data_IF_909508697119
#
_entry.id   IF_909508697119
#
_cell.length_a   1.000
_cell.length_b   1.000
_cell.length_c   1.000
_cell.angle_alpha   90.00
_cell.angle_beta   90.00
_cell.angle_gamma   90.00
#
_symmetry.space_group_name_H-M   'P 1'
#
loop_
_entity.id
_entity.type
_entity.pdbx_description
1 polymer ?
#
# COMPACT_ATOMS: atom_id res chain seq x y z
N UNK A 1 -72.95 -21.06 -5.01
CA UNK A 1 -71.82 -21.50 -6.31
C UNK A 1 -71.04 -19.82 -5.82
N UNK A 2 -70.01 -19.88 -5.94
CA UNK A 2 -69.16 -18.78 -5.96
C UNK A 2 -68.94 -17.24 -7.30
N UNK A 3 -69.07 -16.16 -6.43
CA UNK A 3 -69.09 -15.26 -7.35
C UNK A 3 -67.97 -14.59 -8.04
N UNK A 4 -67.44 -14.38 -9.19
CA UNK A 4 -67.54 -12.91 -9.63
C UNK A 4 -66.24 -12.08 -9.83
N UNK A 5 -65.80 -11.96 -11.06
CA UNK A 5 -64.88 -10.97 -11.63
C UNK A 5 -64.39 -10.08 -11.11
N UNK A 6 -62.97 -10.08 -10.39
CA UNK A 6 -62.08 -9.22 -10.13
C UNK A 6 -60.96 -8.81 -10.17
N UNK A 7 -60.54 -9.80 -11.37
CA UNK A 7 -58.97 -9.71 -11.87
C UNK A 7 -59.06 -9.00 -13.41
N UNK A 8 -59.65 -8.62 -13.44
CA UNK A 8 -59.65 -7.86 -15.12
C UNK A 8 -59.94 -6.71 -14.78
N UNK A 9 -60.08 -5.96 -14.02
CA UNK A 9 -60.56 -4.32 -13.72
C UNK A 9 -58.91 -3.96 -13.11
N UNK A 10 -57.38 -4.20 -13.04
CA UNK A 10 -56.39 -3.68 -12.56
C UNK A 10 -55.49 -3.70 -13.23
N UNK A 11 -55.71 -4.20 -14.66
CA UNK A 11 -54.60 -3.72 -15.73
C UNK A 11 -55.20 -2.94 -16.50
N UNK A 12 -56.07 -1.71 -16.48
CA UNK A 12 -56.09 -0.98 -17.61
C UNK A 12 -56.41 0.60 -16.81
N UNK A 13 -55.54 0.36 -15.50
CA UNK A 13 -55.57 1.97 -15.02
C UNK A 13 -53.90 2.42 -14.74
N UNK A 14 -53.22 1.90 -15.15
CA UNK A 14 -51.71 2.42 -15.26
C UNK A 14 -51.17 2.93 -16.83
N UNK A 15 -51.59 2.83 -18.23
CA UNK A 15 -51.04 2.86 -19.48
C UNK A 15 -51.39 4.53 -20.02
N UNK A 16 -52.20 5.12 -18.97
CA UNK A 16 -52.33 7.06 -19.44
C UNK A 16 -52.45 7.99 -18.36
N UNK A 17 -51.96 8.88 -18.61
CA UNK A 17 -51.23 10.26 -17.93
C UNK A 17 -50.30 10.09 -17.10
N UNK A 18 -48.89 10.15 -17.92
CA UNK A 18 -48.28 11.66 -17.71
C UNK A 18 -48.12 11.44 -19.15
N UNK A 19 -48.58 12.31 -20.36
CA UNK A 19 -47.43 12.68 -21.54
C UNK A 19 -48.18 14.62 -21.26
N UNK A 20 -46.74 14.70 -20.97
CA UNK A 20 -47.04 16.51 -20.74
C UNK A 20 -45.13 17.20 -21.57
N UNK A 21 -45.03 17.21 -23.21
CA UNK A 21 -44.24 18.23 -23.53
C UNK A 21 -42.84 18.35 -23.90
N UNK A 22 -42.81 18.12 -25.25
CA UNK A 22 -41.77 18.13 -26.10
C UNK A 22 -41.28 19.53 -25.54
N UNK A 23 -39.54 19.53 -25.47
CA UNK A 23 -38.52 20.59 -25.75
C UNK A 23 -37.12 20.11 -25.84
N UNK A 24 -36.79 19.72 -27.27
CA UNK A 24 -35.38 20.09 -27.44
C UNK A 24 -33.98 19.48 -26.78
N UNK A 25 -33.94 18.18 -26.98
CA UNK A 25 -32.15 17.79 -26.66
C UNK A 25 -31.37 18.42 -27.47
N UNK A 26 -30.52 19.54 -26.45
CA UNK A 26 -29.44 19.89 -26.54
C UNK A 26 -28.30 18.82 -26.51
N UNK A 27 -28.21 18.50 -27.66
CA UNK A 27 -26.66 17.54 -28.21
C UNK A 27 -25.63 18.24 -28.09
N UNK A 28 -25.45 18.87 -26.87
CA UNK A 28 -23.68 18.88 -26.56
C UNK A 28 -23.45 19.35 -25.46
N UNK A 29 -23.76 19.46 -24.26
CA UNK A 29 -23.09 19.16 -22.63
C UNK A 29 -22.19 18.42 -22.66
N UNK A 30 -21.66 17.70 -23.23
CA UNK A 30 -20.88 16.11 -23.04
C UNK A 30 -19.44 16.54 -23.24
N UNK A 31 -19.15 17.84 -23.06
CA UNK A 31 -17.78 18.14 -23.30
C UNK A 31 -17.07 19.26 -22.02
N UNK A 32 -18.00 19.99 -21.11
CA UNK A 32 -17.78 20.46 -20.09
C UNK A 32 -18.13 19.91 -18.71
N UNK A 33 -18.23 18.46 -18.39
CA UNK A 33 -18.79 18.42 -17.35
C UNK A 33 -18.18 17.38 -16.80
N UNK A 34 -16.68 16.94 -17.73
CA UNK A 34 -15.02 16.68 -17.67
C UNK A 34 -14.21 17.23 -16.27
N UNK A 35 -15.07 18.67 -15.97
CA UNK A 35 -14.16 19.89 -15.85
C UNK A 35 -14.36 20.84 -14.52
N UNK A 36 -15.49 20.03 -13.45
CA UNK A 36 -15.67 20.31 -12.72
C UNK A 36 -14.79 19.04 -11.59
N UNK A 37 -13.35 19.51 -11.12
CA UNK A 37 -13.13 19.42 -10.37
C UNK A 37 -13.48 19.52 -9.05
N UNK A 38 -13.96 18.00 -8.68
CA UNK A 38 -14.06 18.41 -6.82
C UNK A 38 -12.82 18.56 -6.49
N UNK A 39 -13.00 19.57 -5.14
CA UNK A 39 -11.81 19.91 -4.56
C UNK A 39 -12.42 18.62 -3.41
N UNK A 40 -11.83 17.47 -3.18
CA UNK A 40 -11.51 16.26 -2.52
C UNK A 40 -10.15 16.50 -2.95
N UNK A 41 -9.64 15.64 -1.85
CA UNK A 41 -8.09 16.02 -1.43
C UNK A 41 -7.33 14.32 -2.41
N UNK A 42 -6.86 15.15 -3.60
CA UNK A 42 -6.11 14.80 -4.51
C UNK A 42 -4.99 14.83 -4.69
N UNK A 43 -4.15 13.93 -4.45
CA UNK A 43 -2.38 13.75 -4.53
C UNK A 43 -1.88 13.34 -5.82
N UNK A 44 -0.85 13.48 -6.33
CA UNK A 44 -0.24 13.96 -7.67
C UNK A 44 0.85 12.97 -6.80
N UNK A 45 1.26 11.68 -7.16
CA UNK A 45 2.53 10.26 -6.74
C UNK A 45 3.44 10.36 -8.00
N UNK A 46 4.58 10.13 -8.53
CA UNK A 46 5.09 10.39 -9.05
C UNK A 46 6.38 9.02 -9.06
N UNK A 47 6.31 7.93 -9.23
CA UNK A 47 7.24 6.80 -9.49
C UNK A 47 8.28 6.60 -10.19
N UNK A 48 9.67 6.59 -9.62
CA UNK A 48 10.26 6.11 -10.59
C UNK A 48 11.15 4.78 -9.94
N UNK A 49 11.02 3.97 -10.81
CA UNK A 49 11.09 2.49 -10.92
C UNK A 49 12.49 2.21 -11.28
N UNK A 50 13.40 1.37 -10.72
CA UNK A 50 14.41 0.62 -11.63
C UNK A 50 14.38 -0.78 -11.22
N UNK A 51 13.81 -1.46 -12.14
CA UNK A 51 13.64 -2.91 -12.55
C UNK A 51 15.08 -3.55 -13.29
N UNK A 52 15.86 -4.17 -12.45
CA UNK A 52 17.34 -4.52 -12.52
C UNK A 52 17.79 -3.96 -13.83
N UNK A 53 18.03 -3.05 -13.28
CA UNK A 53 18.65 -1.31 -14.28
C UNK A 53 17.84 -1.05 -15.19
N UNK A 54 16.93 -1.95 -15.64
CA UNK A 54 15.67 -0.92 -16.17
C UNK A 54 14.51 0.62 -15.59
N UNK A 55 15.32 1.39 -16.12
CA UNK A 55 14.39 2.42 -15.32
C UNK A 55 12.84 2.95 -16.22
N UNK A 56 11.75 3.51 -15.47
CA UNK A 56 10.97 3.68 -15.72
C UNK A 56 9.97 4.70 -14.79
N UNK A 57 9.10 5.34 -15.17
CA UNK A 57 8.05 6.41 -14.91
C UNK A 57 6.79 6.24 -14.47
N UNK A 58 5.86 6.43 -13.69
CA UNK A 58 4.82 6.29 -13.57
C UNK A 58 4.39 7.82 -12.98
N UNK A 59 3.37 8.59 -13.65
CA UNK A 59 2.57 9.40 -12.24
C UNK A 59 1.31 9.23 -12.23
N UNK A 60 0.69 9.17 -10.88
CA UNK A 60 -0.69 9.19 -10.70
C UNK A 60 -1.66 9.76 -9.95
N UNK A 61 -2.73 9.91 -10.41
CA UNK A 61 -3.90 10.78 -9.81
C UNK A 61 -4.34 10.22 -8.55
N UNK A 62 -4.10 10.18 -7.28
CA UNK A 62 -4.87 9.24 -6.06
C UNK A 62 -5.58 10.55 -5.43
N UNK A 63 -7.08 9.64 -5.01
CA UNK A 63 -7.70 10.31 -4.07
C UNK A 63 -7.59 9.81 -2.47
N UNK A 64 -6.80 10.65 -1.90
CA UNK A 64 -6.88 9.91 -0.87
C UNK A 64 -7.88 9.60 0.56
N UNK A 65 -9.21 10.30 -0.29
CA UNK A 65 -10.27 9.99 0.25
C UNK A 65 -11.08 8.14 0.39
N UNK A 66 -11.17 8.18 -1.12
CA UNK A 66 -11.23 7.00 -2.00
C UNK A 66 -10.56 5.99 -1.92
N UNK A 67 -9.59 6.47 -1.76
CA UNK A 67 -8.15 5.80 -2.45
C UNK A 67 -7.71 4.90 -3.48
N UNK A 68 -8.63 5.62 -4.27
CA UNK A 68 -8.78 5.08 -5.43
C UNK A 68 -7.71 5.79 -6.48
N UNK A 69 -7.37 5.55 -7.66
CA UNK A 69 -6.56 6.47 -8.60
C UNK A 69 -7.25 6.64 -9.55
N UNK A 70 -7.51 8.09 -9.93
CA UNK A 70 -8.39 8.24 -10.85
C UNK A 70 -7.60 8.76 -12.71
N UNK A 71 -6.19 8.88 -12.16
CA UNK A 71 -5.89 8.66 -13.91
C UNK A 71 -4.15 8.62 -13.37
N UNK A 72 -3.89 7.39 -14.40
CA UNK A 72 -2.05 7.66 -14.56
C UNK A 72 -1.28 7.77 -16.14
N UNK A 73 -0.17 8.35 -15.76
CA UNK A 73 0.43 8.74 -17.03
C UNK A 73 1.87 8.36 -16.93
N UNK A 74 2.67 8.32 -18.24
CA UNK A 74 3.67 8.02 -18.66
C UNK A 74 3.96 6.40 -18.81
N UNK A 75 5.06 5.49 -18.42
CA UNK A 75 5.17 4.54 -18.78
C UNK A 75 4.82 3.37 -18.54
N UNK A 76 3.76 3.64 -18.85
CA UNK A 76 2.29 2.68 -18.53
C UNK A 76 2.15 1.55 -18.84
N UNK A 77 2.59 1.25 -20.31
CA UNK A 77 2.63 0.50 -20.84
C UNK A 77 3.48 -0.62 -20.02
N UNK A 78 4.84 -0.52 -20.44
CA UNK A 78 6.00 -0.67 -19.86
C UNK A 78 5.83 -1.65 -18.33
N UNK A 79 4.93 -0.48 -17.29
CA UNK A 79 4.36 -1.45 -15.92
C UNK A 79 3.67 -2.19 -16.36
N UNK A 80 2.69 -2.30 -17.04
CA UNK A 80 1.53 -3.31 -17.16
C UNK A 80 2.35 -4.52 -17.67
N UNK A 81 3.42 -4.10 -18.68
CA UNK A 81 4.20 -5.82 -18.73
C UNK A 81 4.98 -6.19 -17.93
N UNK A 82 5.79 -5.20 -16.85
CA UNK A 82 6.30 -5.91 -15.34
C UNK A 82 5.67 -6.77 -14.55
N UNK A 83 3.97 -5.65 -14.66
CA UNK A 83 3.77 -5.98 -13.35
C UNK A 83 1.93 -6.87 -13.91
N UNK A 84 1.56 -6.54 -14.86
CA UNK A 84 0.64 -7.04 -15.28
C UNK A 84 -0.34 -8.29 -14.90
N UNK A 85 0.35 -9.08 -15.23
CA UNK A 85 0.38 -10.30 -14.92
C UNK A 85 1.02 -10.77 -13.33
N UNK A 86 -0.21 -11.39 -12.67
CA UNK A 86 -0.24 -11.53 -11.00
C UNK A 86 0.92 -12.77 -10.77
N UNK A 87 1.09 -13.46 -11.59
CA UNK A 87 1.57 -14.82 -11.26
C UNK A 87 3.41 -14.49 -11.90
N UNK A 88 3.33 -13.70 -12.75
CA UNK A 88 4.79 -13.41 -12.22
C UNK A 88 5.43 -11.99 -12.66
N UNK A 89 4.32 -11.37 -11.52
CA UNK A 89 4.84 -9.76 -11.26
C UNK A 89 5.34 -9.74 -10.28
N UNK A 90 6.68 -9.05 -9.92
CA UNK A 90 7.83 -8.74 -8.65
C UNK A 90 6.71 -8.83 -7.93
N UNK A 91 7.54 -9.46 -6.82
CA UNK A 91 7.04 -9.42 -5.78
C UNK A 91 7.51 -8.91 -4.21
N UNK A 92 8.77 -8.33 -4.70
CA UNK A 92 10.08 -7.61 -3.15
C UNK A 92 9.50 -6.15 -4.23
N UNK A 93 9.60 -4.80 -3.29
CA UNK A 93 9.71 -3.53 -3.46
C UNK A 93 10.62 -3.22 -2.37
N UNK A 94 11.69 -1.99 -2.41
CA UNK A 94 12.41 -1.56 -2.04
C UNK A 94 12.45 0.11 -2.10
N UNK A 95 12.25 0.82 -1.27
CA UNK A 95 12.39 2.18 -0.90
C UNK A 95 13.73 2.88 0.08
N UNK A 96 14.49 3.41 -0.60
CA UNK A 96 16.07 3.93 0.10
C UNK A 96 15.44 4.80 0.05
N UNK A 97 15.55 5.56 1.94
CA UNK A 97 15.28 6.59 2.23
C UNK A 97 14.40 7.77 1.90
N UNK A 98 13.31 6.82 2.11
CA UNK A 98 12.21 7.94 1.44
C UNK A 98 12.05 9.19 2.35
N UNK A 99 11.51 10.10 1.97
CA UNK A 99 11.24 11.77 2.54
C UNK A 99 10.01 11.46 3.12
N UNK A 100 10.04 11.96 4.15
CA UNK A 100 8.36 11.84 4.78
C UNK A 100 7.64 13.07 4.35
N UNK A 101 6.24 12.70 3.80
CA UNK A 101 5.54 13.63 2.93
C UNK A 101 5.66 13.89 1.65
N UNK A 102 6.76 13.47 1.01
CA UNK A 102 7.07 13.05 -0.82
C UNK A 102 6.57 12.43 -0.97
N UNK A 103 5.90 12.64 -2.28
CA UNK A 103 4.99 12.34 -3.23
C UNK A 103 5.64 12.07 -4.81
N UNK A 104 7.75 12.36 -4.79
CA UNK A 104 8.15 11.68 -5.21
C UNK A 104 8.73 10.31 -4.66
N UNK A 105 9.06 9.13 -5.65
CA UNK A 105 9.26 8.27 -4.62
C UNK A 105 9.68 7.13 -5.64
N UNK A 106 11.07 6.94 -5.34
CA UNK A 106 12.40 6.15 -5.87
C UNK A 106 11.88 4.73 -5.34
N UNK A 107 12.18 3.57 -6.41
CA UNK A 107 11.55 2.29 -5.99
C UNK A 107 12.46 1.03 -6.67
N UNK A 108 13.13 0.67 -5.80
CA UNK A 108 14.25 -0.65 -5.90
C UNK A 108 12.58 -1.84 -6.28
N UNK A 109 13.12 -2.77 -7.77
CA UNK A 109 11.82 -3.98 -7.93
C UNK A 109 12.62 -4.91 -7.90
N UNK A 110 11.94 -5.60 -7.62
CA UNK A 110 12.84 -7.14 -7.37
C UNK A 110 11.39 -8.64 -7.62
N UNK A 111 11.81 -9.81 -8.07
CA UNK A 111 11.09 -10.56 -8.04
C UNK A 111 10.75 -11.65 -6.89
N UNK A 112 11.82 -11.57 -6.11
CA UNK A 112 11.68 -12.11 -5.26
C UNK A 112 12.13 -11.23 -4.32
N UNK A 113 11.96 -12.12 -2.69
CA UNK A 113 12.70 -11.25 -1.09
C UNK A 113 13.74 -11.69 -1.01
N UNK A 114 14.70 -12.65 -1.37
CA UNK A 114 16.07 -13.02 -1.45
C UNK A 114 17.15 -12.03 -2.46
N UNK A 115 16.63 -11.66 -3.62
CA UNK A 115 17.14 -10.35 -4.00
C UNK A 115 16.77 -9.24 -3.66
N UNK A 116 15.85 -9.04 -2.76
CA UNK A 116 15.62 -7.54 -2.12
C UNK A 116 16.90 -7.72 -1.03
N UNK A 117 16.61 -8.58 -0.24
CA UNK A 117 17.41 -8.51 0.85
C UNK A 117 18.62 -8.95 0.48
N UNK A 118 19.62 -9.72 -0.18
CA UNK A 118 20.49 -8.98 -1.25
C UNK A 118 21.24 -7.94 -1.63
N UNK A 119 20.25 -7.30 -2.08
CA UNK A 119 20.18 -5.46 -2.44
C UNK A 119 20.46 -4.75 -0.66
N UNK A 120 19.70 -5.09 -0.51
CA UNK A 120 19.73 -4.08 1.40
C UNK A 120 20.96 -4.64 2.19
N UNK A 121 21.38 -5.77 2.03
CA UNK A 121 22.93 -6.36 2.64
C UNK A 121 24.09 -5.46 1.71
N UNK A 122 23.72 -5.28 0.60
CA UNK A 122 24.99 -4.13 -0.49
C UNK A 122 24.81 -2.77 -0.12
N UNK A 123 23.71 -2.15 0.16
CA UNK A 123 23.05 -1.00 0.75
C UNK A 123 23.31 -0.38 1.85
N UNK A 124 22.79 -1.44 2.71
CA UNK A 124 22.26 -1.04 3.80
C UNK A 124 23.94 -1.55 5.16
N UNK A 125 24.89 -0.64 4.81
CA UNK A 125 26.11 -0.90 5.59
C UNK A 125 26.12 -1.61 6.70
N UNK A 126 27.00 -2.92 7.37
CA UNK A 126 27.06 -3.48 8.19
C UNK A 126 25.56 -4.03 8.84
N UNK A 127 24.55 -4.17 7.89
CA UNK A 127 23.18 -4.97 7.78
C UNK A 127 23.17 -6.21 8.20
N UNK A 128 22.98 -6.53 10.10
CA UNK A 128 23.32 -7.51 10.64
C UNK A 128 22.48 -8.91 9.68
N UNK A 129 21.21 -8.39 9.30
CA UNK A 129 20.61 -9.54 8.04
C UNK A 129 19.98 -10.38 8.86
N UNK A 130 19.82 -11.65 8.64
CA UNK A 130 18.99 -12.73 9.25
C UNK A 130 19.85 -13.51 10.01
N UNK A 131 21.01 -13.09 10.28
CA UNK A 131 22.11 -14.29 11.25
C UNK A 131 22.01 -13.86 13.01
N UNK A 132 21.45 -12.51 13.06
CA UNK A 132 21.15 -12.09 14.28
C UNK A 132 19.82 -12.84 14.73
N UNK A 133 19.54 -13.38 13.91
CA UNK A 133 17.86 -13.56 13.86
C UNK A 133 17.39 -15.08 14.20
N UNK A 134 18.51 -15.76 13.82
CA UNK A 134 17.80 -17.35 14.47
C UNK A 134 19.12 -17.94 15.49
N UNK A 135 19.82 -17.36 16.55
CA UNK A 135 20.05 -17.50 17.37
C UNK A 135 18.78 -17.57 18.58
N UNK A 136 18.12 -19.19 19.21
CA UNK A 136 17.57 -18.54 19.90
C UNK A 136 15.86 -19.33 19.95
N UNK A 137 15.27 -18.95 18.07
CA UNK A 137 14.14 -19.28 18.08
C UNK A 137 14.11 -21.00 17.60
N UNK A 138 12.96 -20.98 18.23
CA UNK A 138 12.05 -22.65 17.71
C UNK A 138 11.30 -23.00 16.94
N UNK A 139 11.13 -21.77 15.93
CA UNK A 139 10.42 -21.98 14.40
C UNK A 139 10.76 -20.60 13.95
N UNK A 140 9.86 -20.71 12.72
CA UNK A 140 10.20 -19.61 11.63
C UNK A 140 8.42 -18.67 11.63
N UNK A 141 8.08 -18.76 12.83
CA UNK A 141 6.76 -18.51 12.90
C UNK A 141 6.34 -17.72 14.32
N UNK A 142 7.43 -17.44 15.05
CA UNK A 142 7.64 -16.81 16.69
C UNK A 142 7.99 -15.64 16.12
N UNK A 143 7.08 -14.54 17.00
CA UNK A 143 7.52 -13.47 17.47
C UNK A 143 9.00 -13.39 18.39
N UNK A 144 9.89 -12.57 18.46
CA UNK A 144 11.24 -13.16 19.17
C UNK A 144 11.82 -11.28 18.91
N UNK A 145 12.46 -10.94 20.02
CA UNK A 145 12.42 -9.67 20.29
C UNK A 145 13.85 -9.56 20.93
N UNK A 146 15.14 -8.91 20.65
CA UNK A 146 16.58 -8.92 21.22
C UNK A 146 16.19 -7.01 21.68
N UNK A 147 16.68 -6.90 22.43
CA UNK A 147 17.00 -5.52 23.48
C UNK A 147 18.30 -4.60 22.49
N UNK A 148 17.78 -3.12 22.14
CA UNK A 148 18.69 -2.31 21.66
C UNK A 148 18.32 -1.00 21.47
N UNK A 149 18.06 -0.46 20.72
CA UNK A 149 17.86 0.98 20.36
C UNK A 149 16.88 1.47 19.68
N UNK A 150 16.56 0.53 18.85
CA UNK A 150 14.93 1.07 17.62
C UNK A 150 13.81 0.94 18.46
N UNK A 151 13.21 2.25 18.30
CA UNK A 151 11.45 2.43 18.42
C UNK A 151 10.51 1.89 17.34
N UNK A 152 9.70 1.46 17.64
CA UNK A 152 9.18 0.60 16.53
C UNK A 152 7.06 1.43 16.71
N UNK A 153 7.07 1.93 15.84
CA UNK A 153 5.27 2.49 15.82
C UNK A 153 4.48 1.95 14.60
N UNK A 154 3.51 1.33 14.08
CA UNK A 154 2.36 0.75 13.36
C UNK A 154 1.06 1.54 13.93
N UNK A 155 0.54 1.55 12.96
CA UNK A 155 -0.97 2.79 12.94
C UNK A 155 -1.93 2.66 11.53
N UNK A 156 -3.38 2.41 12.05
CA UNK A 156 -4.63 1.85 11.76
C UNK A 156 -4.98 2.69 10.53
N UNK A 157 -4.49 3.65 10.78
CA UNK A 157 -4.76 4.53 9.52
C UNK A 157 -3.53 5.46 9.23
N UNK A 158 -3.97 6.01 8.07
CA UNK A 158 -2.72 7.38 7.43
C UNK A 158 -2.62 8.22 8.69
N UNK A 159 -1.19 9.14 7.79
CA UNK A 159 -0.94 9.95 9.16
C UNK A 159 -0.57 9.62 10.60
N UNK A 160 -0.34 8.05 10.93
CA UNK A 160 -0.17 7.69 12.27
C UNK A 160 -1.22 7.80 13.49
N UNK A 161 -2.61 8.04 12.50
CA UNK A 161 -3.68 7.93 13.69
C UNK A 161 -4.14 6.16 14.16
N UNK A 162 -4.72 6.43 14.94
CA UNK A 162 -4.68 4.92 15.81
C UNK A 162 -3.17 3.92 16.17
N UNK A 163 -2.86 3.97 17.18
CA UNK A 163 -1.30 3.73 17.47
C UNK A 163 -2.16 1.73 17.63
N UNK A 164 -1.42 0.89 16.91
CA UNK A 164 -1.22 -0.48 17.11
C UNK A 164 -0.39 -0.95 17.98
N UNK A 165 -1.36 -0.49 19.39
CA UNK A 165 -0.41 -0.82 20.71
C UNK A 165 0.49 -1.99 20.94
N UNK A 166 0.13 -3.04 20.52
CA UNK A 166 0.21 -4.59 20.54
C UNK A 166 1.39 -4.70 19.62
N UNK A 167 1.28 -3.88 18.91
CA UNK A 167 3.07 -3.99 17.34
C UNK A 167 3.63 -3.40 18.07
N UNK A 168 3.66 -2.01 19.28
CA UNK A 168 4.64 -1.23 19.61
C UNK A 168 5.68 -1.49 19.99
N UNK A 169 7.32 -1.47 19.40
CA UNK A 169 8.26 -1.94 20.33
C UNK A 169 9.37 -0.70 20.58
N UNK A 170 9.53 -0.52 21.82
CA UNK A 170 10.67 0.41 22.13
C UNK A 170 11.71 -0.14 22.80
N UNK A 171 12.99 0.33 23.04
CA UNK A 171 14.21 0.05 23.14
C UNK A 171 14.67 -1.13 22.55
N UNK A 172 14.61 -1.95 21.80
CA UNK A 172 14.80 -3.31 21.36
C UNK A 172 16.10 -2.99 19.71
N UNK A 173 17.07 -3.98 19.65
CA UNK A 173 17.47 -4.25 18.79
C UNK A 173 16.60 -5.67 17.95
N UNK A 174 16.44 -5.47 16.74
CA UNK A 174 14.92 -6.38 16.14
C UNK A 174 15.58 -7.27 15.11
N UNK A 175 14.17 -8.37 15.43
CA UNK A 175 14.35 -9.32 13.74
C UNK A 175 12.76 -9.33 14.31
N UNK A 176 11.68 -9.90 13.84
CA UNK A 176 10.20 -10.02 14.60
C UNK A 176 10.10 -11.14 12.88
N UNK A 177 9.09 -11.80 13.11
CA UNK A 177 7.81 -12.48 12.89
C UNK A 177 6.79 -12.00 13.19
N UNK A 178 5.63 -11.51 12.85
CA UNK A 178 4.77 -11.00 14.01
C UNK A 178 3.87 -11.84 12.54
N UNK A 179 3.05 -12.58 13.62
CA UNK A 179 0.97 -12.46 13.16
C UNK A 179 0.63 -11.51 13.67
N UNK A 180 0.05 -10.33 12.84
CA UNK A 180 -0.50 -9.28 13.11
C UNK A 180 -1.82 -9.49 14.09
N UNK A 181 -2.09 -11.02 13.94
CA UNK A 181 -3.51 -11.26 14.59
C UNK A 181 -4.81 -10.60 13.81
N UNK A 182 -5.96 -11.68 14.06
CA UNK A 182 -6.95 -11.26 13.05
C UNK A 182 -7.36 -10.13 12.98
N UNK A 183 -7.60 -9.46 14.33
CA UNK A 183 -8.30 -7.73 14.58
C UNK A 183 -7.51 -6.84 13.90
N UNK A 184 -6.30 -6.89 13.70
CA UNK A 184 -5.30 -6.06 12.89
C UNK A 184 -4.82 -6.53 11.50
N UNK A 185 -4.80 -7.35 11.24
CA UNK A 185 -4.63 -8.07 9.75
C UNK A 185 -5.28 -6.48 8.93
N UNK A 186 -4.94 -6.31 7.43
CA UNK A 186 -5.75 -5.03 6.70
C UNK A 186 -6.05 -3.89 7.49
N UNK A 187 -5.02 -3.56 8.25
CA UNK A 187 -5.08 -2.35 8.64
C UNK A 187 -4.11 -1.36 9.15
N UNK A 188 -2.78 -1.86 8.74
CA UNK A 188 -1.69 -0.76 8.19
C UNK A 188 -1.68 -0.38 7.28
N UNK A 189 -1.88 0.91 7.77
CA UNK A 189 -1.79 2.65 7.02
C UNK A 189 -0.46 3.25 7.02
N UNK A 190 0.19 3.57 8.22
CA UNK A 190 1.44 3.86 8.36
C UNK A 190 2.01 3.27 9.78
N UNK A 191 3.44 4.32 9.65
CA UNK A 191 4.19 3.94 10.55
C UNK A 191 5.41 4.86 10.49
N UNK A 192 5.84 4.83 11.95
CA UNK A 192 6.95 5.50 12.29
C UNK A 192 8.20 4.33 13.09
N UNK A 193 9.46 5.46 12.84
CA UNK A 193 10.60 3.85 13.40
C UNK A 193 11.69 5.68 13.55
N UNK A 194 11.83 5.34 14.92
CA UNK A 194 12.95 5.80 15.46
C UNK A 194 14.10 5.71 15.98
N UNK A 195 15.31 5.90 15.88
CA UNK A 195 16.59 5.52 16.51
C UNK A 195 17.28 6.52 16.80
N UNK A 196 18.65 6.37 17.08
CA UNK A 196 19.88 7.13 17.77
C UNK A 196 20.43 7.83 16.27
N UNK A 197 20.68 8.92 16.25
CA UNK A 197 21.56 9.47 15.30
C UNK A 197 22.64 8.60 14.47
N UNK A 198 23.10 7.82 15.12
CA UNK A 198 24.18 7.15 14.55
C UNK A 198 23.94 5.77 14.23
N UNK A 199 22.65 5.51 14.37
CA UNK A 199 22.42 3.76 13.60
C UNK A 199 21.60 4.25 12.00
N UNK A 200 21.15 2.87 11.80
CA UNK A 200 20.94 2.84 10.22
C UNK A 200 19.28 2.17 10.62
N UNK A 201 18.54 2.23 9.70
CA UNK A 201 17.60 0.84 10.26
C UNK A 201 16.67 0.75 8.84
N UNK A 202 16.32 -0.87 9.00
CA UNK A 202 15.90 -1.49 7.78
C UNK A 202 13.78 -1.96 8.60
N UNK A 203 13.22 -2.05 7.72
CA UNK A 203 11.60 -2.62 8.06
C UNK A 203 11.21 -3.34 6.86
N UNK A 204 10.65 -4.60 6.79
CA UNK A 204 10.01 -5.30 5.91
C UNK A 204 8.74 -5.69 6.12
N UNK A 205 7.62 -5.52 5.38
CA UNK A 205 6.39 -5.30 5.68
C UNK A 205 5.81 -6.73 4.89
N UNK A 206 5.39 -7.92 4.95
CA UNK A 206 5.32 -9.13 4.64
C UNK A 206 3.59 -8.88 3.94
N UNK A 207 3.20 -9.57 2.82
CA UNK A 207 2.00 -9.58 2.73
C UNK A 207 1.21 -10.73 3.46
N UNK A 208 2.07 -11.61 4.05
CA UNK A 208 1.67 -13.18 4.44
C UNK A 208 2.04 -12.90 6.07
N UNK A 209 1.39 -14.29 6.70
CA UNK A 209 2.02 -14.70 7.90
C UNK A 209 3.36 -15.67 7.62
N UNK A 210 4.41 -15.43 8.76
CA UNK A 210 5.58 -15.86 8.73
C UNK A 210 6.32 -15.77 7.66
N UNK A 211 6.49 -14.41 7.36
CA UNK A 211 7.44 -14.02 6.09
C UNK A 211 6.95 -14.46 4.55
N UNK A 212 5.74 -14.67 4.37
CA UNK A 212 5.64 -15.19 3.26
C UNK A 212 5.22 -13.63 2.07
N UNK A 213 4.72 -14.52 1.12
CA UNK A 213 4.14 -13.25 0.35
C UNK A 213 4.85 -12.51 -0.37
N UNK A 214 4.43 -11.57 -1.05
CA UNK A 214 4.81 -9.64 -1.01
C UNK A 214 5.85 -8.78 0.00
N UNK A 215 6.54 -7.99 0.06
CA UNK A 215 7.42 -7.51 0.70
C UNK A 215 7.63 -6.77 -0.11
N UNK A 216 7.33 -5.32 1.04
CA UNK A 216 7.99 -4.09 1.21
C UNK A 216 8.83 -3.47 2.21
N UNK A 217 10.03 -3.24 1.62
CA UNK A 217 11.34 -3.08 2.35
C UNK A 217 11.63 -1.17 2.65
N UNK A 218 11.82 -0.87 3.24
CA UNK A 218 12.34 0.51 3.82
C UNK A 218 13.86 0.72 4.68
N UNK A 219 14.17 1.25 4.15
CA UNK A 219 15.75 1.80 4.78
C UNK A 219 15.30 3.23 4.70
N UNK A 220 16.71 3.72 6.18
CA UNK A 220 16.87 4.92 6.23
C UNK A 220 18.42 4.35 6.97
N UNK A 221 19.41 5.45 6.33
CA UNK A 221 20.67 5.42 7.03
C UNK A 221 20.88 6.64 7.98
N UNK A 222 22.15 6.45 8.90
CA UNK A 222 22.60 7.24 9.50
C UNK A 222 21.78 8.50 9.97
N UNK A 223 21.47 9.41 10.40
CA UNK A 223 20.72 10.84 10.55
C UNK A 223 19.94 10.79 12.04
N UNK A 224 19.38 12.35 11.86
CA UNK A 224 18.65 12.80 13.44
C UNK A 224 16.84 12.01 12.94
N UNK A 225 16.84 12.23 11.44
CA UNK A 225 15.27 11.79 10.69
C UNK A 225 15.35 9.95 11.33
N UNK A 226 13.92 9.35 11.62
CA UNK A 226 13.65 8.39 11.81
C UNK A 226 13.24 7.90 10.17
N UNK A 227 12.60 6.76 10.65
CA UNK A 227 11.59 6.37 9.06
C UNK A 227 10.15 6.41 8.97
N UNK A 228 9.66 7.24 8.16
CA UNK A 228 8.14 7.58 8.73
C UNK A 228 7.33 7.86 7.45
N UNK A 229 6.59 6.78 7.81
CA UNK A 229 5.80 6.43 6.00
C UNK A 229 4.21 7.04 6.83
N UNK A 230 4.03 7.98 6.31
CA UNK A 230 2.56 8.51 6.79
C UNK A 230 1.32 8.20 5.70
N UNK A 231 2.06 7.52 4.82
CA UNK A 231 0.56 7.10 3.99
C UNK A 231 1.54 5.53 3.43
N UNK A 232 1.21 4.47 3.87
CA UNK A 232 1.68 3.39 2.92
C UNK A 232 0.92 2.95 1.34
N UNK A 233 -0.13 3.76 1.54
CA UNK A 233 -0.81 3.30 -0.36
C UNK A 233 0.35 4.16 -1.07
N UNK A 234 0.91 5.01 -0.77
CA UNK A 234 1.54 5.72 -1.86
C UNK A 234 2.69 5.03 -2.46
N UNK A 235 3.30 4.07 -1.65
CA UNK A 235 4.33 3.33 -1.94
C UNK A 235 4.02 1.42 -2.35
N UNK A 236 3.10 2.01 -2.98
CA UNK A 236 2.59 0.03 -4.19
C UNK A 236 2.14 0.69 -5.27
N UNK A 237 2.00 -0.28 -6.44
CA UNK A 237 1.14 -0.78 -7.00
C UNK A 237 1.31 -1.97 -7.03
N UNK A 238 -0.23 -2.61 -7.06
CA UNK A 238 -0.12 -4.07 -7.53
C UNK A 238 -1.73 -4.39 -7.67
N UNK A 239 -1.91 -5.59 -8.35
CA UNK A 239 -2.51 -6.35 -8.80
C UNK A 239 -3.61 -6.09 -9.90
N UNK A 240 -4.38 -6.74 -10.63
CA UNK A 240 -4.82 -6.83 -12.26
C UNK A 240 -5.57 -5.65 -12.32
N UNK A 241 -6.07 -4.71 -11.47
CA UNK A 241 -7.13 -3.77 -11.38
C UNK A 241 -6.27 -2.64 -10.99
N UNK A 242 -4.61 -2.73 -11.60
CA UNK A 242 -3.34 -1.68 -11.09
C UNK A 242 -3.44 -0.07 -11.15
N UNK A 243 -4.59 0.31 -11.72
CA UNK A 243 -4.92 1.86 -11.39
C UNK A 243 -5.90 2.07 -10.63
N UNK A 244 -6.82 1.50 -9.70
CA UNK A 244 -8.02 1.59 -8.96
C UNK A 244 -7.93 1.90 -7.71
N UNK A 245 -6.92 0.95 -7.38
CA UNK A 245 -6.52 0.83 -5.37
C UNK A 245 -4.58 0.86 -5.53
N UNK A 246 -4.15 1.30 -5.00
CA UNK A 246 -3.09 1.48 -3.92
C UNK A 246 -2.90 0.51 -2.74
N UNK A 247 -2.20 -0.37 -2.19
CA UNK A 247 -1.88 -1.49 -1.37
C UNK A 247 -3.13 -1.58 -0.49
N UNK A 248 -3.42 -3.20 -0.45
CA UNK A 248 -4.84 -3.12 -0.01
C UNK A 248 -4.89 -3.59 1.57
N UNK A 249 -3.70 -2.83 2.28
CA UNK A 249 -3.70 -2.59 3.68
C UNK A 249 -3.33 -3.93 4.00
N UNK A 250 -3.49 -5.37 3.52
CA UNK A 250 -2.78 -6.67 4.14
C UNK A 250 -1.32 -6.64 4.43
N UNK A 251 -1.01 -6.09 5.71
CA UNK A 251 0.69 -6.78 6.64
C UNK A 251 0.32 -7.64 7.82
N UNK A 252 0.60 -9.14 7.12
CA UNK A 252 0.28 -9.97 8.01
C UNK A 252 1.32 -10.46 9.12
N UNK A 253 2.56 -9.66 8.74
CA UNK A 253 3.73 -10.16 9.24
C UNK A 253 5.07 -8.68 8.88
N UNK A 254 6.22 -8.54 9.74
CA UNK A 254 6.64 -7.39 9.93
C UNK A 254 8.20 -7.90 10.05
N UNK A 255 9.12 -7.56 9.85
CA UNK A 255 10.33 -7.54 9.98
C UNK A 255 11.59 -6.25 10.30
N UNK A 256 12.18 -5.76 11.27
CA UNK A 256 13.03 -4.77 11.06
C UNK A 256 13.86 -3.79 12.20
N UNK A 257 15.02 -4.07 12.01
CA UNK A 257 16.27 -3.83 12.56
C UNK A 257 16.47 -2.16 12.61
N UNK A 258 17.40 -1.99 14.17
CA UNK A 258 17.62 -0.61 13.93
C UNK A 258 19.58 -1.02 14.29
N UNK A 259 20.44 -0.62 13.88
CA UNK A 259 21.66 -1.01 14.33
C UNK A 259 22.84 -0.18 14.27
#
# INVERSE_FOLDING_TARGET
MKKQNFLWMAVMCFTLLFSCQSEEIIENESKKEELQLAKGSTVTINHTYDYYGKQFKISYVYNEESGEVLKADGDVDFAQEIFGNEEKAPKSLFFNNPEEGSTDIEVKVFDNTEDLKKYTSKVAEGFPGDQVSTEGKSSKCNSYDVYGSGNFYFYKHAYYNTEMTGMRRQKRYYYRDHWVGSGNNDQLSSLKIRKPTYRRQVVYLYQHSCYGGKVIGFYSPTGYLGLNVGNLKWYTMSGWWWWKKSWNDQVSSTSGWAW
#
